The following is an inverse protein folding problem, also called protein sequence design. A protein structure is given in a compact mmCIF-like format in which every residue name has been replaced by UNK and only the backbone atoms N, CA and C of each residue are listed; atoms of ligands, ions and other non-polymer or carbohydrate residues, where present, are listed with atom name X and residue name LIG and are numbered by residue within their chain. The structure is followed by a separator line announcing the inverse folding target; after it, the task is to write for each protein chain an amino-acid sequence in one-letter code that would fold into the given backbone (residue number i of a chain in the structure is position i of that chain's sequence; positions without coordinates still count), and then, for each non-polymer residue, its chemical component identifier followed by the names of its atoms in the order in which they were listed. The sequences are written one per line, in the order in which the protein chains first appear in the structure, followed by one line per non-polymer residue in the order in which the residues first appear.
data_IF_037877545080
#
_entry.id   IF_037877545080
#
_cell.length_a   1.000
_cell.length_b   1.000
_cell.length_c   1.000
_cell.angle_alpha   90.00
_cell.angle_beta   90.00
_cell.angle_gamma   90.00
#
_symmetry.space_group_name_H-M   'P 1'
#
loop_
_entity.id
_entity.type
_entity.pdbx_description
1 polymer ?
#
# COMPACT_ATOMS: atom_id res chain seq x y z
N UNK A 1 5.83 -29.10 -4.55
CA UNK A 1 4.50 -29.05 -3.93
C UNK A 1 4.02 -27.88 -4.76
N UNK A 2 4.14 -26.57 -4.81
CA UNK A 2 3.79 -25.36 -5.49
C UNK A 2 4.81 -25.09 -6.73
N UNK A 3 5.88 -25.42 -6.34
CA UNK A 3 6.88 -25.07 -7.07
C UNK A 3 7.35 -26.02 -8.59
N UNK A 4 7.06 -27.10 -8.26
CA UNK A 4 6.62 -28.42 -9.33
C UNK A 4 5.44 -27.93 -9.83
N UNK A 5 4.74 -27.68 -9.11
CA UNK A 5 2.91 -28.00 -9.97
C UNK A 5 2.84 -26.40 -10.66
N UNK A 6 3.80 -25.07 -10.40
CA UNK A 6 3.80 -24.05 -11.09
C UNK A 6 4.78 -24.46 -12.38
N UNK A 7 5.54 -25.33 -12.74
CA UNK A 7 6.62 -25.28 -13.44
C UNK A 7 5.75 -26.57 -14.78
N UNK A 8 4.88 -27.42 -13.83
CA UNK A 8 4.64 -28.40 -14.65
C UNK A 8 3.01 -27.65 -15.58
N UNK A 9 2.60 -26.59 -14.92
CA UNK A 9 1.24 -25.76 -15.73
C UNK A 9 2.14 -24.61 -16.27
N UNK A 10 2.96 -24.18 -17.04
CA UNK A 10 3.74 -23.55 -17.31
C UNK A 10 4.00 -24.24 -18.64
N UNK A 11 4.49 -23.82 -20.20
CA UNK A 11 5.06 -23.86 -21.03
C UNK A 11 6.86 -22.96 -20.08
N UNK A 12 7.83 -24.02 -21.37
CA UNK A 12 9.01 -23.12 -21.06
C UNK A 12 9.33 -21.83 -21.39
N UNK A 13 8.51 -21.66 -22.83
CA UNK A 13 8.13 -20.13 -23.07
C UNK A 13 7.88 -19.03 -22.35
N UNK A 14 6.49 -19.56 -21.27
CA UNK A 14 6.26 -18.85 -20.58
C UNK A 14 7.27 -18.04 -19.38
N UNK A 15 7.62 -19.39 -18.80
CA UNK A 15 8.40 -19.63 -17.35
C UNK A 15 9.58 -18.61 -17.25
N UNK A 16 9.39 -17.13 -17.46
CA UNK A 16 10.10 -16.50 -17.21
C UNK A 16 9.75 -15.09 -16.12
N UNK A 17 10.93 -14.04 -15.89
CA UNK A 17 10.52 -13.08 -14.55
C UNK A 17 9.30 -12.75 -14.15
N UNK A 18 8.41 -12.36 -15.59
CA UNK A 18 7.01 -11.63 -15.36
C UNK A 18 6.09 -12.02 -16.33
N UNK A 19 6.47 -13.35 -16.88
CA UNK A 19 5.08 -13.95 -17.92
C UNK A 19 4.71 -15.36 -17.38
N UNK A 20 5.53 -15.89 -16.26
CA UNK A 20 5.10 -17.31 -15.59
C UNK A 20 3.93 -17.17 -14.87
N UNK A 21 2.94 -17.67 -14.95
CA UNK A 21 1.57 -18.45 -13.71
C UNK A 21 1.82 -18.64 -12.71
N UNK A 22 1.41 -18.12 -11.16
CA UNK A 22 1.93 -18.93 -10.16
C UNK A 22 0.65 -20.02 -10.23
N UNK A 23 0.97 -21.24 -10.28
CA UNK A 23 -0.08 -22.26 -9.88
C UNK A 23 0.44 -23.13 -8.36
N UNK A 24 -1.08 -22.49 -7.67
CA UNK A 24 -0.79 -23.03 -6.23
C UNK A 24 -1.65 -24.38 -6.24
N UNK A 25 -1.40 -25.60 -5.97
CA UNK A 25 -2.35 -26.59 -5.55
C UNK A 25 -3.52 -26.63 -4.32
N UNK A 26 -4.25 -27.38 -4.43
CA UNK A 26 -5.51 -27.02 -3.68
C UNK A 26 -5.36 -27.38 -2.69
N UNK A 27 -4.68 -28.55 -2.39
CA UNK A 27 -4.18 -28.97 -0.67
C UNK A 27 -2.95 -27.48 -0.10
N UNK A 28 -2.45 -27.02 -0.86
CA UNK A 28 -1.60 -25.93 -0.11
C UNK A 28 -2.34 -24.50 -0.29
N UNK A 29 -3.32 -24.18 -0.91
CA UNK A 29 -4.24 -22.97 -1.01
C UNK A 29 -5.54 -23.50 0.43
N UNK A 30 -5.80 -24.72 0.50
CA UNK A 30 -6.75 -25.02 1.84
C UNK A 30 -5.72 -24.84 3.20
N UNK A 31 -4.42 -25.39 3.29
CA UNK A 31 -3.32 -24.63 4.04
C UNK A 31 -3.36 -23.71 4.19
N UNK A 32 -3.25 -22.79 3.09
CA UNK A 32 -3.17 -21.18 3.25
C UNK A 32 -4.33 -20.44 3.79
N UNK A 33 -5.52 -20.81 3.43
CA UNK A 33 -7.10 -20.63 3.96
C UNK A 33 -7.12 -20.48 5.61
N UNK A 34 -6.75 -21.58 5.99
CA UNK A 34 -6.74 -22.15 7.34
C UNK A 34 -6.32 -20.82 8.08
N UNK A 35 -4.47 -20.93 7.74
CA UNK A 35 -3.24 -20.32 8.81
C UNK A 35 -4.23 -18.37 8.34
N UNK A 36 -4.68 -18.00 7.37
CA UNK A 36 -4.91 -16.96 7.02
C UNK A 36 -6.37 -16.40 7.77
N UNK A 37 -7.17 -17.49 7.76
CA UNK A 37 -8.28 -17.99 8.54
C UNK A 37 -8.22 -17.83 10.44
N UNK A 38 -7.38 -18.09 10.26
CA UNK A 38 -6.91 -18.44 11.81
C UNK A 38 -6.47 -16.89 12.50
N UNK A 39 -5.43 -16.53 11.48
CA UNK A 39 -4.86 -15.00 12.38
C UNK A 39 -6.38 -14.21 12.16
N UNK A 40 -6.80 -14.16 11.05
CA UNK A 40 -7.96 -13.69 10.72
C UNK A 40 -8.84 -13.18 12.34
N UNK A 41 -9.80 -14.46 12.73
CA UNK A 41 -10.16 -14.53 13.58
C UNK A 41 -9.72 -13.96 15.37
N UNK A 42 -8.30 -14.64 15.25
CA UNK A 42 -7.60 -14.15 16.51
C UNK A 42 -6.89 -13.10 16.83
N UNK A 43 -6.39 -12.15 15.37
CA UNK A 43 -5.59 -10.88 15.36
C UNK A 43 -6.48 -9.76 14.65
N UNK A 44 -7.36 -9.87 13.69
CA UNK A 44 -7.16 -8.88 13.07
C UNK A 44 -8.83 -8.82 13.39
N UNK A 45 -9.66 -9.21 14.05
CA UNK A 45 -10.54 -8.99 14.63
C UNK A 45 -10.79 -8.35 15.99
N UNK A 46 -9.54 -8.50 16.21
CA UNK A 46 -9.43 -8.15 17.96
C UNK A 46 -9.98 -6.56 17.93
N UNK A 47 -11.02 -6.21 18.50
CA UNK A 47 -11.59 -4.80 18.87
C UNK A 47 -10.76 -3.75 19.27
N UNK A 48 -9.27 -4.29 20.27
CA UNK A 48 -8.35 -2.84 20.92
C UNK A 48 -7.50 -2.76 20.20
N UNK A 49 -7.69 -3.33 18.32
CA UNK A 49 -6.72 -2.75 17.25
C UNK A 49 -7.63 -1.58 16.40
N UNK A 50 -8.84 -2.00 16.55
CA UNK A 50 -9.66 -0.84 15.94
C UNK A 50 -9.79 0.53 16.26
N UNK A 51 -9.15 1.09 17.32
CA UNK A 51 -9.08 2.55 17.66
C UNK A 51 -7.66 3.08 16.93
N UNK A 52 -6.92 2.14 16.89
CA UNK A 52 -5.69 2.67 16.04
C UNK A 52 -5.46 2.59 14.70
N UNK A 53 -5.89 1.65 14.24
CA UNK A 53 -6.18 1.59 12.42
C UNK A 53 -7.40 2.89 12.14
N UNK A 54 -8.28 3.56 12.62
CA UNK A 54 -9.07 4.51 12.72
C UNK A 54 -8.14 5.35 12.74
N UNK A 55 -7.26 5.97 14.08
CA UNK A 55 -6.29 6.97 14.17
C UNK A 55 -5.20 7.21 12.80
N UNK A 56 -4.85 6.19 12.56
CA UNK A 56 -3.88 5.62 11.63
C UNK A 56 -4.57 6.11 9.91
N UNK A 57 -5.62 5.79 9.99
CA UNK A 57 -6.55 6.36 8.69
C UNK A 57 -6.58 7.92 9.01
N UNK A 58 -7.13 8.39 9.92
CA UNK A 58 -7.11 9.91 10.17
C UNK A 58 -5.78 10.51 10.02
N UNK A 59 -5.03 10.22 10.17
CA UNK A 59 -3.68 10.62 10.14
C UNK A 59 -3.28 10.81 8.93
N UNK A 60 -3.58 9.24 8.03
CA UNK A 60 -3.04 9.49 6.39
C UNK A 60 -3.88 10.51 5.72
N UNK A 61 -5.72 10.70 5.64
CA UNK A 61 -6.43 11.42 5.45
C UNK A 61 -6.26 13.04 5.61
N UNK A 62 -5.93 13.15 7.17
CA UNK A 62 -5.20 14.32 7.54
C UNK A 62 -4.24 15.00 6.40
N UNK A 63 -3.24 14.47 6.39
CA UNK A 63 -1.62 14.67 6.06
C UNK A 63 -1.63 14.44 4.51
N UNK A 64 -3.06 13.95 3.41
CA UNK A 64 -3.00 14.02 2.32
C UNK A 64 -3.56 15.35 2.17
N UNK A 65 -4.99 15.50 2.82
CA UNK A 65 -5.48 17.14 2.73
C UNK A 65 -4.51 18.26 2.77
N UNK A 66 -3.63 18.03 3.86
CA UNK A 66 -2.49 19.12 4.27
C UNK A 66 -1.86 19.27 2.98
N UNK A 67 -1.35 18.11 2.36
CA UNK A 67 -0.25 18.14 1.15
C UNK A 67 -0.88 19.08 0.48
N UNK A 68 -2.14 18.60 0.25
CA UNK A 68 -2.78 18.97 -1.18
C UNK A 68 -3.05 20.58 -1.14
N UNK A 69 -3.16 21.04 0.40
CA UNK A 69 -3.50 22.52 0.26
C UNK A 69 -2.38 23.11 0.29
N UNK A 70 -1.22 22.53 0.91
CA UNK A 70 0.65 22.57 0.51
C UNK A 70 0.70 23.25 -0.76
N UNK A 71 -0.35 23.37 -1.69
CA UNK A 71 0.16 23.27 -3.08
C UNK A 71 1.39 22.67 -4.07
N UNK A 72 2.04 21.62 -3.23
CA UNK A 72 3.26 21.32 -3.88
C UNK A 72 4.14 21.36 -2.41
N UNK A 73 4.17 22.80 -2.07
CA UNK A 73 5.35 22.77 -0.90
C UNK A 73 5.95 21.87 -0.13
N UNK A 74 5.41 20.50 0.37
CA UNK A 74 5.76 19.84 1.39
C UNK A 74 6.11 18.42 0.21
N UNK A 75 6.32 18.42 -0.84
CA UNK A 75 5.92 17.17 -1.62
C UNK A 75 7.83 16.84 -1.76
N UNK A 76 8.25 15.82 -1.86
CA UNK A 76 9.77 15.19 -2.23
C UNK A 76 9.62 15.77 -3.85
N UNK A 77 10.99 15.71 -3.73
CA UNK A 77 11.94 16.12 -4.94
C UNK A 77 11.29 15.66 -6.38
N UNK A 78 11.02 14.67 -6.46
CA UNK A 78 10.01 13.57 -7.38
C UNK A 78 8.42 14.20 -7.70
N UNK A 79 7.79 14.32 -6.55
CA UNK A 79 6.38 14.10 -6.66
C UNK A 79 6.52 15.76 -6.77
N UNK A 80 7.28 16.67 -6.59
CA UNK A 80 7.08 17.94 -7.28
C UNK A 80 7.39 18.13 -8.30
N UNK A 81 8.33 17.77 -8.67
CA UNK A 81 8.38 17.81 -10.59
C UNK A 81 7.23 17.53 -11.53
N UNK A 82 6.12 15.74 -10.85
CA UNK A 82 5.07 15.86 -11.07
C UNK A 82 3.88 16.65 -11.15
N UNK A 83 4.09 17.48 -9.91
CA UNK A 83 2.87 18.68 -9.60
C UNK A 83 3.03 19.71 -10.03
N UNK A 84 4.65 20.08 -10.71
CA UNK A 84 4.02 21.27 -11.69
C UNK A 84 4.13 21.03 -13.26
N UNK A 85 4.04 19.69 -13.37
CA UNK A 85 3.57 19.07 -14.89
C UNK A 85 1.72 18.97 -14.90
N UNK A 86 1.42 18.96 -13.69
CA UNK A 86 -0.11 18.64 -13.63
C UNK A 86 -0.76 19.47 -13.73
N UNK A 87 -1.90 19.18 -15.16
CA UNK A 87 -2.84 20.20 -15.49
C UNK A 87 -4.35 20.30 -14.86
N UNK A 88 -4.65 19.08 -14.36
CA UNK A 88 -5.94 18.56 -13.78
C UNK A 88 -5.99 18.22 -12.40
N UNK A 89 -7.17 18.35 -11.28
CA UNK A 89 -7.00 18.28 -9.73
C UNK A 89 -6.49 16.48 -10.08
N UNK A 90 -7.23 15.25 -10.76
CA UNK A 90 -6.91 14.52 -10.82
C UNK A 90 -5.65 13.68 -10.46
N UNK A 91 -5.11 14.83 -11.61
CA UNK A 91 -2.91 14.23 -11.87
C UNK A 91 -2.46 15.00 -10.34
N UNK A 92 -3.32 15.99 -9.70
CA UNK A 92 -2.56 16.44 -8.27
C UNK A 92 -3.03 15.79 -7.24
N UNK A 93 -3.94 14.94 -7.20
CA UNK A 93 -4.98 14.60 -6.45
C UNK A 93 -3.40 12.62 -6.16
N UNK A 94 -3.26 12.51 -8.08
CA UNK A 94 -2.32 11.26 -7.51
C UNK A 94 -0.93 11.12 -7.11
N UNK A 95 -0.41 12.87 -7.49
CA UNK A 95 0.85 13.24 -7.19
C UNK A 95 1.04 12.96 -4.95
N UNK A 96 -0.36 13.66 -4.85
CA UNK A 96 -0.47 13.49 -3.11
C UNK A 96 -0.61 12.02 -2.60
N UNK A 97 -1.12 11.25 -3.07
CA UNK A 97 -1.27 9.70 -3.32
C UNK A 97 -0.03 8.60 -3.17
N UNK A 98 0.84 9.04 -4.43
CA UNK A 98 1.96 8.87 -4.44
C UNK A 98 3.50 9.07 -3.30
N UNK A 99 2.95 10.43 -3.25
CA UNK A 99 4.06 11.16 -1.52
C UNK A 99 3.82 10.34 -0.72
N UNK A 100 1.99 10.10 -0.42
CA UNK A 100 2.04 9.40 1.23
C UNK A 100 2.40 8.16 0.89
N UNK A 101 2.15 7.37 -0.05
CA UNK A 101 2.36 6.03 -0.41
C UNK A 101 3.87 5.54 -0.44
N UNK A 102 4.85 6.39 -0.73
CA UNK A 102 6.11 6.37 -0.71
C UNK A 102 7.02 6.80 0.63
N UNK A 103 6.32 7.46 2.32
CA UNK A 103 6.67 7.45 3.28
C UNK A 103 6.45 5.67 4.05
N UNK A 104 7.30 5.99 5.07
CA UNK A 104 7.55 5.12 5.73
C UNK A 104 6.80 5.56 7.05
N UNK A 105 6.06 4.92 8.18
CA UNK A 105 5.24 4.82 9.13
C UNK A 105 6.22 6.34 9.81
N UNK A 106 7.18 5.74 10.19
CA UNK A 106 8.26 6.99 10.87
C UNK A 106 7.80 8.61 10.61
N UNK A 107 8.41 8.43 9.16
CA UNK A 107 8.11 9.75 8.19
C UNK A 107 6.92 10.31 7.82
N UNK A 108 6.02 9.76 7.64
CA UNK A 108 4.27 10.20 7.78
C UNK A 108 4.07 10.31 8.90
N UNK A 109 4.44 10.30 9.75
CA UNK A 109 3.73 10.51 11.58
C UNK A 109 4.74 12.13 11.92
N UNK A 110 5.98 12.39 11.29
CA UNK A 110 6.67 13.41 11.70
C UNK A 110 6.13 14.48 10.81
N UNK A 111 6.04 14.11 9.56
CA UNK A 111 5.31 14.85 8.35
C UNK A 111 4.05 15.52 8.67
N UNK A 112 2.85 14.38 9.58
CA UNK A 112 1.74 14.86 9.67
C UNK A 112 1.91 15.65 11.32
N UNK A 113 2.98 15.75 11.82
CA UNK A 113 3.23 16.30 12.93
C UNK A 113 3.99 18.21 12.82
N UNK A 114 4.55 17.56 11.53
CA UNK A 114 5.22 18.96 11.29
C UNK A 114 4.00 19.97 10.71
N UNK A 115 2.82 19.60 9.50
CA UNK A 115 2.03 19.80 9.03
C UNK A 115 1.07 20.52 9.79
N UNK A 116 0.15 19.57 10.71
CA UNK A 116 -0.99 19.33 11.06
C UNK A 116 -0.83 19.43 12.39
N UNK A 117 0.29 19.20 13.07
CA UNK A 117 0.58 19.35 14.80
C UNK A 117 0.49 20.71 15.05
N UNK A 118 -0.10 21.79 15.46
CA UNK A 118 -0.62 22.68 16.55
C UNK A 118 -1.76 22.56 17.16
#
# INVERSE_FOLDING_TARGET
RSTEHTLASNSSEHLVRYNGSLSVPSDVRAEIAVLKGTVSVFLMTDEKRQPYYLWQREVLTELADALLASNGKHLDHYCQSVWKTSSTDSQKYRVVVDQVASLTDVSALNLHAELIGK
#
